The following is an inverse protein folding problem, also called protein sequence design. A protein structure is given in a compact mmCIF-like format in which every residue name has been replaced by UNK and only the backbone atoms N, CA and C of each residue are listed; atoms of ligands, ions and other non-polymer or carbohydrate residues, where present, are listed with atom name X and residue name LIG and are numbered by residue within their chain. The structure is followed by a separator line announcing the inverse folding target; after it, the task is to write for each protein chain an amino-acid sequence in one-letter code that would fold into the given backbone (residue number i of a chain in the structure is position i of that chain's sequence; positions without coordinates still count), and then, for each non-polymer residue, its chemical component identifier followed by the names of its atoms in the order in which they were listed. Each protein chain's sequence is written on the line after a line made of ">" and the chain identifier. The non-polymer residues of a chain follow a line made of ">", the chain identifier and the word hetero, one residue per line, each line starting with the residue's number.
data_IF_818851156276
#
_entry.id   IF_818851156276
#
_cell.length_a   1.000
_cell.length_b   1.000
_cell.length_c   1.000
_cell.angle_alpha   90.00
_cell.angle_beta   90.00
_cell.angle_gamma   90.00
#
_symmetry.space_group_name_H-M   'P 1'
#
loop_
_entity.id
_entity.type
_entity.pdbx_description
1 polymer ?
#
# COMPACT_ATOMS: atom_id res chain seq x y z
N UNK A 1 11.65 -7.14 20.11
CA UNK A 1 11.43 -6.32 18.55
C UNK A 1 11.77 -5.23 17.50
N UNK A 2 12.40 -5.08 17.10
CA UNK A 2 12.87 -3.97 16.23
C UNK A 2 12.46 -3.50 14.51
N UNK A 3 11.07 -2.61 14.83
CA UNK A 3 10.69 -2.52 13.39
C UNK A 3 10.42 -0.67 13.49
N UNK A 4 11.75 -0.47 12.52
CA UNK A 4 12.20 1.15 13.02
C UNK A 4 12.03 1.60 11.50
N UNK A 5 11.55 2.52 11.00
CA UNK A 5 11.17 3.38 10.13
C UNK A 5 11.82 5.23 10.23
N UNK A 6 12.48 5.63 8.80
CA UNK A 6 12.38 6.82 9.43
C UNK A 6 12.29 7.27 7.52
N UNK A 7 11.47 8.50 7.57
CA UNK A 7 11.59 9.09 6.58
C UNK A 7 12.64 9.69 5.67
N UNK A 8 13.27 9.69 4.46
CA UNK A 8 13.59 9.95 3.80
C UNK A 8 13.08 11.02 2.73
N UNK A 9 14.07 12.51 2.43
CA UNK A 9 13.35 13.10 1.11
C UNK A 9 14.81 13.10 0.15
N UNK A 10 15.62 12.16 0.20
CA UNK A 10 16.92 12.81 -0.19
C UNK A 10 16.45 12.92 -1.81
N UNK A 11 15.65 11.61 -2.45
CA UNK A 11 15.12 12.10 -3.76
C UNK A 11 13.97 12.98 -4.18
N UNK A 12 13.28 13.47 -3.25
CA UNK A 12 12.47 14.24 -3.74
C UNK A 12 12.88 15.51 -3.96
N UNK A 13 13.90 16.04 -2.85
CA UNK A 13 14.70 17.21 -2.87
C UNK A 13 15.35 17.47 -4.49
N UNK A 14 15.71 16.20 -4.90
CA UNK A 14 16.41 16.19 -6.22
C UNK A 14 15.30 16.37 -7.62
N UNK A 15 14.18 15.80 -7.22
CA UNK A 15 13.05 15.87 -8.02
C UNK A 15 12.60 17.20 -7.84
N UNK A 16 12.55 18.38 -6.74
CA UNK A 16 12.46 19.23 -6.88
C UNK A 16 13.50 20.45 -7.76
N UNK A 17 14.71 19.83 -7.13
CA UNK A 17 16.06 20.64 -7.76
C UNK A 17 15.90 20.99 -9.16
N UNK A 18 15.82 19.62 -10.00
CA UNK A 18 15.44 18.85 -11.44
C UNK A 18 13.92 20.12 -12.14
N UNK A 19 12.77 20.16 -11.48
CA UNK A 19 11.82 20.99 -11.82
C UNK A 19 12.31 22.47 -11.85
N UNK A 20 13.66 22.66 -11.03
CA UNK A 20 13.99 24.20 -11.24
C UNK A 20 14.71 24.64 -12.48
N UNK A 21 15.50 23.35 -12.23
CA UNK A 21 17.06 23.56 -13.49
C UNK A 21 16.98 22.10 -14.14
N UNK A 22 16.19 22.08 -15.18
CA UNK A 22 16.16 20.81 -15.91
C UNK A 22 17.35 20.38 -16.31
N UNK A 23 18.10 19.64 -16.01
CA UNK A 23 19.61 19.47 -16.46
C UNK A 23 19.83 18.01 -16.51
N UNK A 24 20.68 17.73 -17.74
CA UNK A 24 20.97 16.41 -17.76
C UNK A 24 21.77 15.61 -16.80
N UNK A 25 22.39 16.25 -15.82
CA UNK A 25 22.94 16.04 -14.96
C UNK A 25 22.31 15.74 -13.34
N UNK A 26 21.35 16.28 -13.37
CA UNK A 26 20.31 16.10 -12.47
C UNK A 26 19.50 15.14 -12.63
N UNK A 27 19.29 14.98 -14.24
CA UNK A 27 18.72 13.55 -14.44
C UNK A 27 19.05 12.73 -14.21
N UNK A 28 20.74 12.16 -14.63
CA UNK A 28 21.36 11.18 -13.67
C UNK A 28 21.63 11.26 -12.50
N UNK A 29 21.57 11.86 -11.44
CA UNK A 29 21.18 11.80 -10.09
C UNK A 29 20.32 11.31 -9.76
N UNK A 30 19.35 11.68 -9.93
CA UNK A 30 17.80 10.96 -10.23
C UNK A 30 17.49 10.21 -10.16
N UNK A 31 18.04 9.22 -11.83
CA UNK A 31 18.20 7.77 -12.09
C UNK A 31 19.49 6.79 -11.29
N UNK A 32 20.41 7.43 -10.83
CA UNK A 32 21.15 6.55 -9.91
C UNK A 32 20.68 6.66 -8.66
N UNK A 33 19.67 7.16 -8.12
CA UNK A 33 19.08 7.45 -6.73
C UNK A 33 18.33 5.95 -6.55
N UNK A 34 18.63 5.33 -5.37
CA UNK A 34 18.09 3.82 -5.21
C UNK A 34 16.35 3.73 -4.89
N UNK A 35 15.50 5.07 -4.53
CA UNK A 35 14.24 5.53 -5.04
C UNK A 35 13.85 5.09 -6.54
N UNK A 36 14.67 5.98 -7.25
CA UNK A 36 14.31 5.56 -8.65
C UNK A 36 13.89 4.27 -9.36
N UNK A 37 15.27 3.58 -8.98
CA UNK A 37 15.46 2.04 -9.26
C UNK A 37 14.57 1.34 -8.74
N UNK A 38 14.03 1.71 -7.25
CA UNK A 38 12.97 0.71 -6.44
C UNK A 38 12.04 0.65 -6.99
N UNK A 39 11.47 1.81 -7.41
CA UNK A 39 10.01 2.34 -8.19
C UNK A 39 10.01 1.67 -9.23
N UNK A 40 10.71 1.48 -10.07
CA UNK A 40 11.05 1.27 -11.30
C UNK A 40 10.60 -0.74 -11.84
N UNK A 41 11.49 -0.91 -10.70
CA UNK A 41 11.13 -2.13 -10.40
C UNK A 41 10.07 -2.79 -10.09
N UNK A 42 9.30 -1.75 -9.28
CA UNK A 42 7.87 -2.10 -8.63
C UNK A 42 7.00 -2.24 -9.72
N UNK A 43 7.11 -0.68 -10.54
CA UNK A 43 6.40 -0.97 -11.92
C UNK A 43 6.39 -1.98 -13.27
N UNK A 44 7.45 -2.44 -13.16
CA UNK A 44 8.22 -3.61 -13.68
C UNK A 44 7.59 -5.50 -12.95
N UNK A 45 7.57 -5.21 -11.82
CA UNK A 45 6.82 -6.28 -11.16
C UNK A 45 5.73 -6.37 -11.52
N UNK A 46 4.70 -5.54 -11.72
CA UNK A 46 3.23 -5.45 -11.67
C UNK A 46 3.06 -4.99 -13.21
N UNK A 47 3.91 -5.05 -14.35
CA UNK A 47 3.58 -4.91 -15.77
C UNK A 47 2.85 -3.34 -15.49
N UNK A 48 3.41 -2.52 -15.16
CA UNK A 48 2.69 -0.90 -15.22
C UNK A 48 3.84 -0.46 -15.98
N UNK A 49 4.82 -0.79 -16.43
CA UNK A 49 5.71 -0.14 -17.43
C UNK A 49 6.46 -1.06 -18.13
N UNK A 50 6.70 -1.27 -19.72
CA UNK A 50 7.86 -1.67 -20.27
C UNK A 50 9.05 -0.32 -20.67
N UNK A 51 8.61 0.26 -20.46
CA UNK A 51 10.15 1.72 -20.63
C UNK A 51 10.80 1.04 -19.37
N UNK A 52 12.36 1.52 -20.12
CA UNK A 52 13.92 1.47 -19.53
C UNK A 52 13.87 2.67 -18.15
N UNK A 53 14.20 2.84 -17.43
CA UNK A 53 14.10 3.29 -16.29
C UNK A 53 14.64 4.88 -16.15
N UNK A 54 15.28 5.74 -17.69
CA UNK A 54 14.83 6.60 -17.89
C UNK A 54 14.04 6.90 -18.11
N UNK A 55 13.33 6.73 -19.22
CA UNK A 55 12.19 6.73 -20.38
C UNK A 55 10.96 6.83 -19.30
N UNK A 56 10.88 5.70 -18.48
CA UNK A 56 10.02 6.01 -17.52
C UNK A 56 10.13 7.13 -16.73
N UNK A 57 10.85 7.22 -15.68
CA UNK A 57 11.07 8.64 -14.81
C UNK A 57 11.01 9.86 -15.53
N UNK A 58 11.58 10.10 -17.18
CA UNK A 58 11.25 11.65 -18.12
C UNK A 58 9.62 11.09 -18.31
N UNK A 59 8.94 10.16 -18.64
CA UNK A 59 7.42 10.59 -18.86
C UNK A 59 6.89 11.27 -17.23
N UNK A 60 7.08 10.43 -15.86
CA UNK A 60 6.29 11.03 -14.97
C UNK A 60 6.55 12.48 -14.59
N UNK A 61 8.28 12.69 -14.73
CA UNK A 61 8.43 14.01 -14.39
C UNK A 61 8.24 14.80 -15.18
N UNK A 62 8.19 14.51 -16.74
CA UNK A 62 7.06 15.27 -17.88
C UNK A 62 5.97 15.91 -17.28
N UNK A 63 5.35 14.68 -17.08
CA UNK A 63 3.87 14.91 -16.40
C UNK A 63 3.79 15.78 -15.27
N UNK A 64 4.62 15.44 -14.42
CA UNK A 64 4.23 16.15 -12.77
C UNK A 64 4.65 17.49 -13.19
N UNK A 65 5.61 17.90 -13.65
CA UNK A 65 6.17 19.59 -14.29
C UNK A 65 5.35 20.12 -14.97
N UNK A 66 4.57 19.34 -16.34
CA UNK A 66 3.71 20.12 -17.01
C UNK A 66 2.60 20.53 -16.43
N UNK A 67 1.90 19.84 -15.38
CA UNK A 67 1.09 20.56 -14.49
C UNK A 67 1.29 21.76 -13.14
N UNK A 68 3.23 22.61 -13.32
CA UNK A 68 3.65 23.42 -13.51
C UNK A 68 3.79 23.69 -12.05
N UNK A 69 3.08 25.01 -10.84
CA UNK A 69 3.98 25.37 -9.74
C UNK A 69 3.08 24.42 -8.69
N UNK A 70 1.61 24.52 -8.70
CA UNK A 70 0.62 23.35 -8.08
C UNK A 70 1.02 22.06 -7.86
N UNK A 71 1.92 21.29 -8.76
CA UNK A 71 2.02 20.26 -7.74
C UNK A 71 3.93 20.66 -7.12
N UNK A 72 4.43 21.35 -7.48
CA UNK A 72 5.68 21.93 -6.82
C UNK A 72 5.07 22.39 -4.83
N UNK A 73 3.98 22.46 -5.35
CA UNK A 73 3.60 23.34 -3.98
C UNK A 73 2.93 22.66 -3.04
N UNK A 74 2.24 20.98 -3.72
CA UNK A 74 1.51 20.02 -3.40
C UNK A 74 2.66 19.33 -2.25
N UNK A 75 4.14 18.95 -2.95
CA UNK A 75 5.34 18.19 -2.43
C UNK A 75 6.28 19.14 -1.36
N UNK A 76 6.24 20.44 -1.69
CA UNK A 76 6.58 21.30 -0.38
C UNK A 76 5.71 21.42 1.00
N UNK A 77 4.52 21.65 0.46
CA UNK A 77 3.55 20.95 1.57
C UNK A 77 3.60 20.22 2.24
N UNK A 78 3.63 18.98 1.69
CA UNK A 78 3.87 17.74 1.99
C UNK A 78 4.96 17.50 2.74
N UNK A 79 6.33 18.38 2.62
CA UNK A 79 7.57 17.69 2.99
C UNK A 79 7.60 18.11 4.81
N UNK A 80 7.00 19.77 4.43
CA UNK A 80 6.86 20.90 5.93
C UNK A 80 6.20 20.24 6.44
N UNK A 81 5.30 19.05 6.37
CA UNK A 81 3.75 18.48 6.81
C UNK A 81 4.75 17.07 7.55
N UNK A 82 5.33 16.67 6.45
CA UNK A 82 6.58 15.49 7.57
C UNK A 82 7.32 15.55 8.27
N UNK A 83 8.46 16.87 7.97
CA UNK A 83 9.16 17.34 8.94
C UNK A 83 8.66 17.71 10.45
N UNK A 84 7.96 18.95 10.03
CA UNK A 84 6.65 19.17 11.74
C UNK A 84 6.62 17.50 12.58
N UNK A 85 6.01 16.46 11.97
CA UNK A 85 5.04 15.49 12.41
C UNK A 85 6.29 15.01 12.29
N UNK A 86 7.41 14.31 12.38
CA UNK A 86 8.42 13.30 12.09
C UNK A 86 8.26 12.13 13.79
N UNK A 87 8.22 13.18 14.73
CA UNK A 87 8.14 12.55 16.22
C UNK A 87 6.47 11.58 16.38
N UNK A 88 6.20 12.23 15.69
CA UNK A 88 4.63 11.38 15.43
C UNK A 88 4.28 10.24 14.91
N UNK A 89 5.05 10.51 13.28
CA UNK A 89 5.32 9.68 12.74
C UNK A 89 5.81 8.67 13.37
N UNK A 90 7.03 8.59 13.86
CA UNK A 90 8.19 7.47 14.69
C UNK A 90 6.75 7.20 15.84
N UNK A 91 5.89 7.53 15.90
CA UNK A 91 4.82 6.93 17.23
C UNK A 91 4.16 6.32 16.74
N UNK A 92 3.64 6.53 15.45
CA UNK A 92 2.40 5.96 14.73
C UNK A 92 3.17 4.39 14.24
N UNK A 93 4.26 4.63 13.93
CA UNK A 93 5.16 3.41 13.22
C UNK A 93 5.61 2.22 14.16
N UNK A 94 5.86 2.88 15.98
CA UNK A 94 5.54 2.08 16.46
C UNK A 94 4.12 1.37 17.22
N UNK A 95 3.28 1.92 16.83
CA UNK A 95 1.75 1.27 16.96
C UNK A 95 1.30 0.05 16.06
N UNK A 96 1.53 0.45 14.40
CA UNK A 96 1.86 -0.58 13.07
C UNK A 96 2.96 -1.72 13.66
N UNK A 97 3.73 -1.77 14.51
CA UNK A 97 4.58 -2.87 15.12
C UNK A 97 3.52 -3.94 15.82
N UNK A 98 2.90 -3.23 16.24
CA UNK A 98 2.30 -4.12 17.12
C UNK A 98 0.87 -5.14 16.73
N UNK A 99 0.90 -4.77 15.38
CA UNK A 99 0.13 -5.98 14.29
C UNK A 99 1.52 -6.79 13.34
N UNK A 100 2.55 -6.95 13.71
CA UNK A 100 3.27 -7.60 13.27
C UNK A 100 4.15 -8.92 13.89
N UNK A 101 4.56 -9.74 13.71
CA UNK A 101 5.13 -11.15 14.24
C UNK A 101 5.96 -10.09 15.57
N UNK A 102 6.30 -10.87 16.52
CA UNK A 102 6.89 -10.16 17.60
C UNK A 102 8.23 -10.18 17.69
N UNK A 103 9.37 -11.42 16.75
CA UNK A 103 10.40 -11.54 16.44
C UNK A 103 11.18 -10.71 15.23
N UNK A 104 10.02 -9.68 14.80
CA UNK A 104 10.57 -9.00 13.46
C UNK A 104 11.48 -8.18 14.03
N UNK A 105 12.54 -8.33 12.93
CA UNK A 105 14.04 -6.99 13.21
C UNK A 105 14.53 -6.60 11.56
N UNK A 106 13.67 -5.31 11.65
CA UNK A 106 13.93 -4.72 10.10
C UNK A 106 14.05 -3.16 10.70
N UNK A 107 14.84 -2.34 9.72
CA UNK A 107 15.16 -1.12 10.35
C UNK A 107 14.78 -0.54 7.97
N UNK A 108 13.96 0.32 8.15
CA UNK A 108 13.34 0.61 6.67
C UNK A 108 13.70 2.44 6.31
N UNK A 109 13.36 2.54 5.39
CA UNK A 109 13.10 3.99 4.49
C UNK A 109 11.52 4.32 4.32
N UNK A 110 11.13 5.29 4.75
CA UNK A 110 9.77 6.19 3.51
C UNK A 110 10.40 6.66 3.10
N UNK A 111 10.55 6.55 1.74
CA UNK A 111 10.87 7.42 0.30
C UNK A 111 9.57 8.49 0.09
N UNK A 112 10.27 9.63 0.03
CA UNK A 112 8.90 10.31 -0.39
C UNK A 112 9.29 10.34 -2.61
N UNK A 113 8.32 10.10 -3.03
CA UNK A 113 8.61 10.19 -4.39
C UNK A 113 7.43 11.20 -4.80
N UNK A 114 7.34 11.17 -6.39
CA UNK A 114 6.73 11.58 -6.95
C UNK A 114 5.87 11.08 -8.10
N UNK A 115 4.19 10.66 -8.70
CA UNK A 115 3.60 10.43 -9.53
C UNK A 115 3.52 8.80 -9.33
N UNK A 116 3.30 8.27 -10.13
CA UNK A 116 3.08 6.57 -10.39
C UNK A 116 2.00 6.11 -9.64
N UNK A 117 2.57 5.55 -8.32
CA UNK A 117 0.88 5.60 -7.02
C UNK A 117 0.88 6.66 -5.81
N UNK A 118 0.09 6.46 -5.07
CA UNK A 118 0.13 6.81 -3.54
C UNK A 118 1.07 5.95 -2.95
N UNK A 119 0.96 5.47 -2.55
CA UNK A 119 2.30 4.59 -1.58
C UNK A 119 2.38 2.85 -2.45
N UNK A 120 3.76 2.38 -2.21
CA UNK A 120 4.21 1.04 -2.72
C UNK A 120 5.08 0.87 -1.55
N UNK A 121 5.24 -0.34 -1.74
CA UNK A 121 6.69 -1.15 -1.27
C UNK A 121 7.34 -1.82 -2.12
N UNK A 122 8.72 -1.83 -1.69
CA UNK A 122 9.97 -2.16 -2.81
C UNK A 122 11.15 -2.20 -1.96
N UNK A 123 11.51 -3.92 -2.34
CA UNK A 123 13.12 -4.09 -1.79
C UNK A 123 13.39 -3.80 -0.09
N UNK A 124 12.04 -3.86 0.55
CA UNK A 124 12.28 -3.89 2.07
C UNK A 124 11.88 -2.23 2.74
N UNK A 125 11.93 -1.27 1.65
CA UNK A 125 11.79 0.40 1.94
C UNK A 125 9.93 0.60 1.17
N UNK A 126 9.57 1.75 2.26
CA UNK A 126 7.97 2.10 1.37
C UNK A 126 8.07 3.54 0.90
N UNK A 127 7.40 3.90 0.09
CA UNK A 127 7.68 4.59 -1.19
C UNK A 127 6.03 5.59 -1.14
N UNK A 128 6.46 7.19 -0.87
CA UNK A 128 5.06 7.76 -0.59
C UNK A 128 5.40 8.81 -1.35
N UNK A 129 4.40 8.85 -2.34
CA UNK A 129 3.82 9.70 -3.72
C UNK A 129 3.42 11.31 -2.95
N UNK A 130 4.10 11.92 -2.65
CA UNK A 130 4.63 13.40 -2.08
C UNK A 130 3.32 14.47 -2.67
N UNK A 131 3.10 14.45 -3.69
CA UNK A 131 2.36 15.04 -4.93
C UNK A 131 0.78 14.76 -5.03
N UNK A 132 0.13 13.71 -4.26
CA UNK A 132 -0.93 13.05 -4.08
C UNK A 132 -2.13 13.71 -3.98
N UNK A 133 -3.51 14.33 -4.60
CA UNK A 133 -4.25 15.17 -4.67
C UNK A 133 -5.08 14.55 -3.13
N UNK A 134 -4.87 13.69 -2.37
CA UNK A 134 -5.62 12.93 -1.29
C UNK A 134 -5.05 13.72 -0.13
N UNK A 135 -3.97 14.00 -0.12
CA UNK A 135 -3.46 15.10 1.14
C UNK A 135 -3.61 16.75 1.23
N UNK A 136 -4.74 17.29 -0.10
CA UNK A 136 -4.88 18.63 0.37
C UNK A 136 -6.26 18.47 1.10
N UNK A 137 -7.16 17.08 0.88
CA UNK A 137 -8.24 17.37 1.53
C UNK A 137 -7.53 17.26 3.26
N UNK A 138 -7.01 16.52 3.61
CA UNK A 138 -6.52 16.13 4.88
C UNK A 138 -4.77 15.64 5.06
N UNK A 139 -4.06 16.46 5.40
CA UNK A 139 -2.92 16.38 4.94
C UNK A 139 -2.30 14.90 6.47
N UNK A 140 -3.21 14.81 7.14
CA UNK A 140 -3.32 13.63 7.95
C UNK A 140 -3.00 12.10 7.24
N UNK A 141 -3.06 12.20 6.19
CA UNK A 141 -3.71 11.15 4.81
C UNK A 141 -2.09 10.74 4.86
N UNK A 142 -0.94 11.55 4.80
CA UNK A 142 0.27 11.35 4.40
C UNK A 142 1.38 10.60 5.34
N UNK A 143 0.60 10.61 6.95
CA UNK A 143 0.93 9.61 7.89
C UNK A 143 -0.11 8.45 8.58
N UNK A 144 -1.03 8.62 7.80
CA UNK A 144 -1.81 7.23 7.51
C UNK A 144 -1.65 6.49 6.24
N UNK A 145 -1.21 6.57 5.35
CA UNK A 145 -0.66 6.09 4.08
C UNK A 145 0.95 5.49 4.53
N UNK A 146 1.80 6.64 5.25
CA UNK A 146 2.46 5.82 6.23
C UNK A 146 3.05 4.63 6.79
N UNK A 147 1.90 4.48 8.20
CA UNK A 147 1.71 3.16 8.57
C UNK A 147 0.76 2.58 7.36
N UNK A 148 -0.04 2.81 6.59
CA UNK A 148 -0.45 1.72 5.72
C UNK A 148 1.23 0.57 4.78
N UNK A 149 2.24 1.81 4.01
CA UNK A 149 3.22 1.04 3.60
C UNK A 149 4.16 0.47 4.20
N UNK A 150 4.47 1.48 5.91
CA UNK A 150 5.23 0.61 6.42
C UNK A 150 5.05 -1.11 7.28
N UNK A 151 3.02 -0.95 6.73
CA UNK A 151 2.77 -2.32 7.41
C UNK A 151 3.45 -3.19 6.48
N UNK A 152 2.91 -2.96 5.12
CA UNK A 152 3.42 -3.63 3.69
C UNK A 152 4.65 -4.26 4.16
N UNK A 153 5.66 -3.50 4.71
CA UNK A 153 7.04 -3.12 4.58
C UNK A 153 7.39 -4.40 5.40
N UNK A 154 6.45 -4.45 6.20
CA UNK A 154 6.58 -5.40 7.31
C UNK A 154 6.00 -6.94 7.17
N UNK A 155 5.08 -6.63 6.57
CA UNK A 155 4.46 -8.31 6.00
C UNK A 155 5.12 -9.18 4.99
N UNK A 156 5.52 -7.80 4.04
CA UNK A 156 6.73 -8.69 2.94
C UNK A 156 7.82 -9.23 3.03
N UNK A 157 8.29 -9.19 4.51
CA UNK A 157 9.40 -9.40 4.82
C UNK A 157 9.25 -11.17 5.27
N UNK A 158 7.95 -11.48 5.47
CA UNK A 158 7.41 -12.91 5.41
C UNK A 158 7.19 -13.74 4.82
N UNK A 159 6.04 -12.43 3.89
CA UNK A 159 5.39 -13.01 2.89
C UNK A 159 5.88 -12.62 1.33
N UNK A 160 6.75 -13.28 0.60
CA UNK A 160 7.29 -12.28 -1.03
C UNK A 160 6.14 -12.30 -1.64
N UNK A 161 6.76 -10.51 -1.84
CA UNK A 161 5.42 -10.18 -2.96
C UNK A 161 5.50 -10.91 -4.07
N UNK A 162 4.06 -11.47 -4.61
CA UNK A 162 3.69 -12.19 -5.78
C UNK A 162 4.09 -11.27 -7.09
N UNK A 163 3.77 -11.96 -8.18
CA UNK A 163 3.79 -10.86 -9.80
C UNK A 163 3.13 -11.62 -10.31
N UNK A 164 2.09 -10.79 -11.45
CA UNK A 164 1.25 -10.68 -12.11
C UNK A 164 1.41 -12.04 -13.44
N UNK A 165 3.01 -11.67 -13.59
CA UNK A 165 3.50 -12.46 -14.57
C UNK A 165 3.10 -13.99 -14.30
N UNK A 166 3.01 -14.11 -13.08
CA UNK A 166 2.85 -15.79 -12.81
C UNK A 166 1.83 -16.02 -12.96
N UNK A 167 0.53 -15.54 -13.53
CA UNK A 167 -0.75 -16.09 -13.56
C UNK A 167 -1.34 -16.45 -14.66
N UNK A 168 -1.83 -17.69 -14.50
CA UNK A 168 -2.12 -18.24 -15.30
C UNK A 168 -3.81 -19.22 -15.41
N UNK A 169 -4.12 -19.60 -14.10
CA UNK A 169 -5.27 -20.33 -13.89
C UNK A 169 -5.82 -19.03 -13.52
N UNK A 170 -7.58 -19.67 -12.87
CA UNK A 170 -8.29 -19.14 -11.83
C UNK A 170 -7.61 -19.54 -10.26
N UNK A 171 -7.34 -20.78 -10.02
CA UNK A 171 -5.78 -21.00 -9.24
C UNK A 171 -5.49 -19.98 -8.64
N UNK A 172 -4.28 -19.84 -9.54
CA UNK A 172 -3.17 -18.48 -9.36
C UNK A 172 -3.91 -17.36 -8.84
N UNK A 173 -5.09 -16.77 -9.69
CA UNK A 173 -5.56 -15.67 -9.17
C UNK A 173 -6.27 -15.67 -8.02
N UNK A 174 -7.11 -16.84 -7.31
CA UNK A 174 -7.62 -17.11 -5.94
C UNK A 174 -6.06 -17.01 -4.86
N UNK A 175 -5.06 -17.54 -4.93
CA UNK A 175 -3.84 -17.20 -4.46
C UNK A 175 -3.84 -15.67 -4.03
N UNK A 176 -3.86 -14.82 -5.25
CA UNK A 176 -3.37 -13.51 -5.12
C UNK A 176 -4.43 -12.86 -4.26
N UNK A 177 -6.13 -13.09 -4.46
CA UNK A 177 -7.21 -12.67 -3.68
C UNK A 177 -6.79 -12.79 -2.21
N UNK A 178 -6.82 -14.23 -1.94
CA UNK A 178 -6.26 -14.24 -0.26
C UNK A 178 -4.85 -13.44 -0.18
N UNK A 179 -4.49 -13.32 -0.63
CA UNK A 179 -3.18 -13.11 -0.37
C UNK A 179 -2.49 -11.55 -0.35
N UNK A 180 -3.46 -10.93 -1.18
CA UNK A 180 -4.20 -9.69 -1.35
C UNK A 180 -4.95 -8.90 0.10
N UNK A 181 -6.15 -10.04 0.16
CA UNK A 181 -6.95 -9.45 1.33
C UNK A 181 -6.62 -9.38 2.40
N UNK A 182 -5.41 -10.59 2.73
CA UNK A 182 -4.47 -10.13 4.11
C UNK A 182 -3.56 -9.54 4.13
N UNK A 183 -2.84 -9.10 3.27
CA UNK A 183 -1.77 -7.98 2.84
C UNK A 183 -2.44 -6.60 3.12
N UNK A 184 -3.78 -6.18 2.09
CA UNK A 184 -4.27 -5.30 1.94
C UNK A 184 -5.37 -5.13 3.63
N UNK A 185 -6.14 -5.73 4.03
CA UNK A 185 -6.64 -5.84 5.35
C UNK A 185 -5.84 -5.49 6.48
N UNK A 186 -5.00 -6.16 6.60
CA UNK A 186 -4.16 -5.77 8.14
C UNK A 186 -3.41 -4.61 7.79
N UNK A 187 -2.87 -3.82 6.47
CA UNK A 187 -2.15 -2.54 6.07
C UNK A 187 -3.52 -1.58 6.60
N UNK A 188 -4.79 -1.57 6.04
CA UNK A 188 -6.07 -0.98 6.31
C UNK A 188 -6.60 -1.12 7.99
N UNK A 189 -6.59 -1.98 8.47
CA UNK A 189 -6.93 -2.08 9.83
C UNK A 189 -5.77 -1.73 11.02
N UNK A 190 -4.52 -1.64 10.28
CA UNK A 190 -3.35 -1.00 11.35
C UNK A 190 -3.39 0.13 11.84
N UNK A 191 -3.74 1.49 10.91
CA UNK A 191 -4.15 2.77 11.34
C UNK A 191 -5.79 2.64 11.72
N UNK A 192 -6.51 1.52 11.81
CA UNK A 192 -7.88 2.04 11.51
C UNK A 192 -8.01 2.74 13.26
N UNK A 193 -7.39 2.04 14.02
CA UNK A 193 -7.46 2.93 15.79
C UNK A 193 -7.35 4.42 15.40
N UNK A 194 -6.33 4.51 15.14
CA UNK A 194 -5.61 5.56 15.78
C UNK A 194 -6.38 6.68 14.29
N UNK A 195 -6.83 6.40 13.52
CA UNK A 195 -8.21 7.44 12.40
C UNK A 195 -9.32 7.55 12.90
N UNK A 196 -9.75 6.82 14.19
CA UNK A 196 -11.38 6.64 14.46
C UNK A 196 -10.49 7.81 15.80
N UNK A 197 -9.66 7.53 16.44
CA UNK A 197 -9.30 8.78 17.61
C UNK A 197 -9.17 9.95 17.01
N UNK A 198 -8.68 9.96 16.26
CA UNK A 198 -8.79 11.50 15.71
C UNK A 198 -9.78 11.71 14.41
N UNK A 199 -10.37 11.05 14.12
CA UNK A 199 -11.65 10.97 13.05
C UNK A 199 -10.89 11.23 11.74
N UNK A 200 -10.31 10.56 11.29
CA UNK A 200 -9.84 10.55 10.14
C UNK A 200 -10.15 10.08 8.77
N UNK A 201 -11.15 9.71 8.40
CA UNK A 201 -12.25 9.15 7.51
C UNK A 201 -12.01 9.46 5.82
N UNK A 202 -11.32 10.58 6.02
CA UNK A 202 -11.13 11.68 4.43
C UNK A 202 -11.03 10.57 3.38
N UNK A 203 -10.57 9.34 3.12
CA UNK A 203 -9.98 8.11 2.14
C UNK A 203 -11.20 7.21 2.49
N UNK A 204 -11.94 6.71 1.26
CA UNK A 204 -12.89 5.95 1.13
C UNK A 204 -13.02 4.95 1.53
N UNK A 205 -11.90 4.05 2.30
CA UNK A 205 -11.89 2.71 2.42
C UNK A 205 -12.38 2.75 4.09
N UNK A 206 -11.75 4.48 4.54
CA UNK A 206 -12.13 4.49 6.65
C UNK A 206 -13.73 5.02 6.36
N UNK A 207 -14.04 6.11 5.41
CA UNK A 207 -15.58 6.06 4.98
C UNK A 207 -16.44 4.83 5.15
N UNK A 208 -16.21 3.99 4.33
CA UNK A 208 -17.10 2.62 3.98
C UNK A 208 -17.08 2.05 5.86
N UNK A 209 -15.78 1.78 6.26
CA UNK A 209 -15.47 1.33 7.34
C UNK A 209 -15.74 1.66 8.41
N UNK A 210 -16.33 3.01 8.61
CA UNK A 210 -17.40 3.81 9.67
C UNK A 210 -18.28 3.47 9.35
N UNK A 211 -19.11 2.75 8.35
CA UNK A 211 -20.45 2.64 7.77
C UNK A 211 -20.75 1.30 7.96
N UNK A 212 -21.76 0.76 8.74
CA UNK A 212 -21.76 -0.54 8.99
C UNK A 212 -22.56 -1.25 7.67
N UNK A 213 -23.81 -0.95 7.07
CA UNK A 213 -24.36 -1.26 5.74
C UNK A 213 -23.64 -1.17 4.66
N UNK A 214 -22.82 0.01 4.48
CA UNK A 214 -22.04 -0.31 3.48
C UNK A 214 -20.64 -1.16 3.78
N UNK A 215 -19.86 -1.72 4.49
CA UNK A 215 -19.20 -2.67 5.11
C UNK A 215 -19.67 -3.93 4.83
N UNK A 216 -20.87 -4.23 5.37
CA UNK A 216 -21.94 -5.37 4.97
C UNK A 216 -21.82 -5.50 3.59
N UNK A 217 -22.30 -4.89 2.86
CA UNK A 217 -22.91 -4.68 1.13
C UNK A 217 -21.57 -5.31 0.01
N UNK A 218 -20.32 -4.48 0.80
CA UNK A 218 -18.93 -4.92 0.06
C UNK A 218 -18.37 -6.34 0.63
N UNK A 219 -18.62 -7.10 1.71
CA UNK A 219 -18.33 -8.12 2.53
C UNK A 219 -18.93 -9.10 1.64
N UNK A 220 -20.56 -9.42 1.65
CA UNK A 220 -20.77 -9.76 0.81
C UNK A 220 -20.57 -10.12 -0.50
N UNK A 221 -20.32 -8.78 -1.36
CA UNK A 221 -19.80 -8.66 -2.63
C UNK A 221 -18.44 -9.37 -3.24
N UNK A 222 -17.64 -9.56 -1.62
CA UNK A 222 -16.61 -9.79 -1.63
C UNK A 222 -16.57 -11.35 -1.39
N UNK A 223 -17.24 -11.96 -0.84
CA UNK A 223 -17.37 -13.79 -0.79
C UNK A 223 -18.58 -14.07 -1.72
N UNK A 224 -19.03 -13.36 -2.67
CA UNK A 224 -19.79 -13.99 -3.71
C UNK A 224 -19.05 -13.98 -4.88
N UNK A 225 -18.03 -13.12 -4.85
CA UNK A 225 -17.07 -13.20 -5.81
C UNK A 225 -15.86 -14.27 -5.45
N UNK A 226 -15.88 -14.13 -4.20
CA UNK A 226 -14.46 -15.30 -4.13
C UNK A 226 -14.83 -16.86 -4.34
N UNK A 227 -16.32 -17.19 -4.20
CA UNK A 227 -16.40 -18.29 -4.79
C UNK A 227 -16.99 -18.77 -5.68
N UNK A 228 -16.77 -17.47 -6.52
CA UNK A 228 -17.02 -17.73 -8.11
C UNK A 228 -15.78 -18.04 -8.38
N UNK A 229 -15.03 -16.97 -8.08
CA UNK A 229 -13.52 -17.63 -8.95
C UNK A 229 -13.04 -18.98 -8.10
N UNK A 230 -13.26 -19.63 -7.13
CA UNK A 230 -13.22 -21.35 -6.38
C UNK A 230 -13.92 -22.05 -7.04
N UNK A 231 -15.18 -21.54 -7.93
CA UNK A 231 -16.24 -22.39 -8.68
C UNK A 231 -15.48 -22.69 -9.90
N UNK A 232 -14.35 -22.10 -10.51
CA UNK A 232 -13.14 -22.26 -11.79
C UNK A 232 -11.81 -22.44 -11.21
N UNK A 233 -11.63 -23.02 -10.38
CA UNK A 233 -10.22 -23.59 -9.84
C UNK A 233 -9.09 -23.61 -11.35
N UNK A 234 -9.58 -24.47 -12.16
CA UNK A 234 -8.95 -24.99 -13.22
C UNK A 234 -8.90 -23.98 -14.11
N UNK A 235 -9.92 -23.24 -14.67
CA UNK A 235 -9.93 -22.74 -15.92
C UNK A 235 -9.05 -21.61 -15.88
N UNK A 236 -8.09 -21.46 -17.85
CA UNK A 236 -7.19 -20.20 -17.85
C UNK A 236 -7.94 -18.91 -17.60
N UNK A 237 -6.85 -18.20 -17.04
CA UNK A 237 -7.65 -16.52 -16.95
C UNK A 237 -7.94 -15.98 -18.53
N UNK A 238 -8.91 -15.00 -18.72
CA UNK A 238 -9.26 -14.99 -20.02
C UNK A 238 -9.67 -13.07 -19.23
N UNK A 239 -9.29 -12.23 -20.45
CA UNK A 239 -8.84 -10.74 -20.32
C UNK A 239 -10.67 -10.25 -19.10
N UNK A 240 -11.60 -11.10 -19.59
CA UNK A 240 -12.72 -10.53 -18.93
C UNK A 240 -12.52 -10.54 -16.74
N UNK A 241 -11.73 -11.74 -16.57
CA UNK A 241 -11.26 -11.94 -15.40
C UNK A 241 -10.84 -11.05 -14.71
N UNK A 242 -9.61 -10.25 -15.30
CA UNK A 242 -9.68 -9.18 -14.98
C UNK A 242 -10.75 -8.38 -14.34
N UNK A 243 -11.46 -7.71 -14.90
CA UNK A 243 -12.38 -7.16 -14.41
C UNK A 243 -12.68 -7.23 -12.94
N UNK A 244 -12.67 -8.53 -12.52
CA UNK A 244 -12.78 -9.16 -10.68
C UNK A 244 -11.74 -8.49 -10.22
N UNK A 245 -10.64 -8.67 -10.35
CA UNK A 245 -9.19 -7.44 -10.31
C UNK A 245 -9.21 -5.83 -9.95
N UNK A 246 -10.30 -5.60 -10.88
CA UNK A 246 -10.63 -3.93 -10.74
C UNK A 246 -11.52 -3.91 -9.34
N UNK A 247 -12.17 -5.11 -9.06
CA UNK A 247 -13.43 -4.58 -8.35
C UNK A 247 -12.94 -4.93 -7.02
N UNK A 248 -11.70 -6.02 -6.78
CA UNK A 248 -10.90 -6.25 -5.39
C UNK A 248 -10.11 -5.27 -5.40
N UNK A 249 -9.44 -4.81 -5.81
CA UNK A 249 -8.00 -3.84 -5.80
C UNK A 249 -8.30 -2.26 -6.34
N UNK A 250 -9.41 -2.02 -7.54
CA UNK A 250 -9.45 -0.74 -7.89
C UNK A 250 -10.22 0.60 -7.64
N UNK A 251 -10.56 0.98 -8.09
CA UNK A 251 -10.80 2.61 -7.66
C UNK A 251 -12.15 2.08 -6.64
N UNK A 252 -13.16 1.59 -6.98
CA UNK A 252 -14.24 1.81 -6.71
C UNK A 252 -14.62 1.07 -5.56
N UNK A 253 -14.46 -0.12 -5.43
CA UNK A 253 -15.23 -1.13 -4.87
C UNK A 253 -13.84 -1.90 -3.32
N UNK A 254 -12.58 -1.79 -3.67
CA UNK A 254 -11.57 -1.91 -2.82
C UNK A 254 -12.19 -2.67 -2.05
N UNK A 255 -12.66 -4.28 -2.58
CA UNK A 255 -13.10 -5.45 -1.83
C UNK A 255 -12.18 -6.25 -0.93
N UNK A 256 -10.89 -6.37 -1.37
CA UNK A 256 -10.17 -6.86 -0.50
C UNK A 256 -9.43 -6.08 0.89
N UNK A 257 -10.04 -4.76 0.62
CA UNK A 257 -9.44 -3.98 1.45
C UNK A 257 -10.33 -4.03 2.59
N UNK A 258 -11.49 -3.89 2.55
CA UNK A 258 -13.07 -3.70 3.28
C UNK A 258 -12.96 -5.51 4.19
N UNK A 259 -13.38 -6.16 3.58
CA UNK A 259 -13.65 -7.62 4.10
C UNK A 259 -12.31 -8.18 4.56
N UNK A 260 -10.79 -7.77 4.05
CA UNK A 260 -9.59 -7.79 4.99
C UNK A 260 -9.72 -7.40 6.28
N UNK A 261 -10.41 -6.28 6.12
CA UNK A 261 -10.11 -5.25 7.41
C UNK A 261 -10.75 -5.99 8.33
N UNK A 262 -12.11 -6.26 7.88
CA UNK A 262 -13.35 -6.92 8.77
C UNK A 262 -12.92 -8.54 9.29
N UNK A 263 -11.93 -9.32 8.46
CA UNK A 263 -11.63 -10.19 8.78
C UNK A 263 -10.18 -10.54 9.86
N UNK A 264 -9.67 -8.75 9.89
CA UNK A 264 -8.44 -8.74 10.71
C UNK A 264 -9.07 -8.74 12.10
N UNK A 265 -10.41 -7.42 12.25
CA UNK A 265 -10.93 -7.41 13.00
C UNK A 265 -11.73 -8.11 13.65
N UNK A 266 -12.19 -9.15 13.31
CA UNK A 266 -12.91 -10.62 13.74
C UNK A 266 -11.81 -11.53 14.93
N UNK A 267 -11.00 -11.64 13.67
CA UNK A 267 -9.64 -12.06 14.21
C UNK A 267 -8.91 -11.63 15.55
N UNK A 268 -8.79 -10.56 15.38
CA UNK A 268 -8.08 -9.77 16.65
C UNK A 268 -8.78 -9.90 17.87
N UNK A 269 -10.69 -9.43 17.62
CA UNK A 269 -11.44 -9.77 18.74
C UNK A 269 -12.07 -10.59 19.55
N UNK A 270 -11.85 -11.62 18.44
CA UNK A 270 -12.10 -12.94 18.87
C UNK A 270 -11.10 -13.59 19.54
N UNK A 271 -10.23 -14.13 18.87
CA UNK A 271 -8.56 -15.14 19.23
C UNK A 271 -7.56 -14.34 19.60
N UNK A 272 -7.89 -13.06 19.74
CA UNK A 272 -6.34 -12.10 19.94
C UNK A 272 -5.58 -11.79 19.18
N UNK A 273 -4.90 -10.13 19.48
CA UNK A 273 -4.12 -9.95 18.17
C UNK A 273 -2.48 -10.92 18.02
N UNK A 274 -2.56 -11.35 18.90
CA UNK A 274 -1.16 -12.67 18.81
C UNK A 274 -1.38 -13.60 18.04
N UNK A 275 -2.69 -14.26 17.53
CA UNK A 275 -3.42 -14.93 16.38
C UNK A 275 -3.43 -14.39 15.49
N UNK A 276 -3.73 -13.35 15.17
CA UNK A 276 -3.82 -11.99 14.19
C UNK A 276 -1.98 -12.22 13.61
N UNK A 277 -1.26 -11.96 14.65
CA UNK A 277 0.20 -11.20 14.40
C UNK A 277 0.63 -12.79 13.94
N UNK A 278 0.27 -13.77 14.30
CA UNK A 278 0.59 -14.86 13.69
C UNK A 278 0.69 -15.55 12.53
N UNK A 279 -0.87 -14.95 11.65
CA UNK A 279 -1.43 -15.09 10.25
C UNK A 279 -0.74 -14.41 9.79
N UNK A 280 0.13 -13.24 9.58
CA UNK A 280 1.36 -13.05 8.73
C UNK A 280 2.51 -13.42 8.78
N UNK A 281 2.87 -14.74 9.72
CA UNK A 281 4.21 -15.37 9.62
C UNK A 281 3.78 -16.82 8.91
N UNK A 282 2.67 -16.81 9.35
CA UNK A 282 1.93 -18.45 8.40
C UNK A 282 1.57 -18.55 7.05
N UNK A 283 1.15 -17.02 6.95
CA UNK A 283 1.07 -16.22 5.63
C UNK A 283 -1.00 -16.60 5.39
N UNK A 284 -0.98 -16.12 3.63
CA UNK A 284 -2.39 -15.94 3.38
C UNK A 284 -3.38 -17.34 3.68
N UNK A 285 -3.16 -18.11 3.75
CA UNK A 285 -3.81 -19.15 3.87
C UNK A 285 -4.51 -19.51 5.61
N UNK A 286 -3.33 -19.48 6.95
CA UNK A 286 -3.65 -19.54 7.61
C UNK A 286 -4.50 -17.92 8.24
N UNK A 287 -4.54 -17.14 7.64
CA UNK A 287 -5.45 -16.14 8.13
C UNK A 287 -6.76 -16.32 7.70
N UNK A 288 -7.12 -16.92 6.12
CA UNK A 288 -8.46 -17.47 6.21
C UNK A 288 -8.98 -18.24 7.11
N UNK A 289 -8.21 -19.27 7.18
CA UNK A 289 -8.22 -20.63 8.66
C UNK A 289 -8.93 -19.63 9.90
N UNK A 290 -7.91 -18.43 10.05
CA UNK A 290 -7.74 -17.70 11.15
C UNK A 290 -9.40 -17.31 11.80
N UNK A 291 -9.63 -17.23 10.34
CA UNK A 291 -10.99 -16.27 10.56
C UNK A 291 -12.21 -17.38 10.16
N UNK A 292 -12.24 -18.23 9.95
CA UNK A 292 -12.84 -19.47 9.65
C UNK A 292 -13.30 -20.14 11.22
N UNK A 293 -12.66 -20.08 12.80
CA UNK A 293 -12.68 -20.18 13.91
C UNK A 293 -13.65 -18.88 14.20
N UNK A 294 -13.72 -17.92 13.47
CA UNK A 294 -14.07 -16.85 14.75
C UNK A 294 -16.00 -16.80 13.85
N UNK A 295 -16.83 -17.59 12.92
CA UNK A 295 -17.52 -17.83 12.51
C UNK A 295 -18.78 -19.01 13.20
#
# INVERSE_FOLDING_TARGET
>A
MVFSGSFDASFIELVLRYGKESSETLLAELMDHKAAIAVHHHATRFNNTTQELISFWKSILNDVFQNGSQVRERIESSLQYLEKNEQHLRALLREVAQFLPSDINLNFKIHGIVGYDIGIVSKGDAFLNLAARHYEKDKRELLYFAMHESHHVGYTHYNPIYSFSTLNTMKDFLDIVRYSTHLEGLATYAPLATRRKEKGFSHQDYSTLNHPEKTSDRCATYWNLLEQIESLDEKKIEDKDYEIIERMSGRNERLWYIAGTEMCRSIDETLGRDRLRTTVKRGPMDFFEAYEETI
#
